data_IF_813089337191
#
_entry.id   IF_813089337191
#
_cell.length_a   1.000
_cell.length_b   1.000
_cell.length_c   1.000
_cell.angle_alpha   90.00
_cell.angle_beta   90.00
_cell.angle_gamma   90.00
#
_symmetry.space_group_name_H-M   'P 1'
#
loop_
_entity.id
_entity.type
_entity.pdbx_description
1 polymer ?
#
# COMPACT_ATOMS: atom_id res chain seq x y z
N UNK A 1 5.93 17.22 25.73
CA UNK A 1 6.44 16.75 24.38
C UNK A 1 5.81 15.65 23.77
N UNK A 2 4.34 16.34 23.16
CA UNK A 2 3.20 15.25 23.57
C UNK A 2 2.45 15.70 21.58
N UNK A 3 3.15 16.12 20.51
CA UNK A 3 2.43 16.51 19.52
C UNK A 3 2.69 15.21 18.34
N UNK A 4 3.30 14.18 18.47
CA UNK A 4 2.86 13.15 17.72
C UNK A 4 2.15 12.07 17.91
N UNK A 5 1.65 12.35 18.92
CA UNK A 5 0.77 11.34 19.69
C UNK A 5 -0.51 10.75 19.09
N UNK A 6 -0.79 10.93 17.66
CA UNK A 6 -2.14 10.59 17.07
C UNK A 6 -2.76 9.13 17.05
N UNK A 7 -3.44 8.73 18.25
CA UNK A 7 -3.94 7.36 18.34
C UNK A 7 -5.34 7.26 17.22
N UNK A 8 -5.66 8.38 16.58
CA UNK A 8 -6.40 8.00 15.53
C UNK A 8 -5.92 8.24 14.44
N UNK A 9 -4.80 7.95 13.56
CA UNK A 9 -4.42 7.65 12.67
C UNK A 9 -4.21 6.20 12.33
N UNK A 10 -5.13 5.52 10.99
CA UNK A 10 -4.56 4.10 10.72
C UNK A 10 -4.05 4.42 9.14
N UNK A 11 -2.94 3.73 9.41
CA UNK A 11 -2.23 2.45 8.24
C UNK A 11 -2.88 1.58 7.92
N UNK A 12 -3.27 1.36 6.46
CA UNK A 12 -3.76 0.58 5.60
C UNK A 12 -2.64 0.10 4.67
N UNK A 13 -2.61 -1.30 4.53
CA UNK A 13 -1.77 -2.38 3.58
C UNK A 13 -2.66 -3.04 2.79
N UNK A 14 -2.45 -2.74 1.30
CA UNK A 14 -3.36 -3.66 0.14
C UNK A 14 -1.92 -3.99 -0.28
N UNK A 15 -2.31 -5.34 -0.28
CA UNK A 15 -1.22 -6.15 -1.44
C UNK A 15 -1.82 -7.08 -2.50
N UNK A 16 -0.98 -7.26 -3.38
CA UNK A 16 -1.64 -8.69 -4.37
C UNK A 16 -0.82 -9.74 -4.24
N UNK A 17 -1.77 -10.61 -4.34
CA UNK A 17 -0.95 -12.16 -3.77
C UNK A 17 -0.85 -12.21 -1.90
N UNK A 18 -0.64 -13.72 -1.32
CA UNK A 18 -0.43 -14.08 -0.34
C UNK A 18 0.45 -14.43 -0.42
N UNK A 19 1.27 -14.15 1.21
CA UNK A 19 2.49 -14.30 1.60
C UNK A 19 2.63 -16.39 2.37
N UNK A 20 3.72 -16.30 1.65
CA UNK A 20 3.94 -17.96 1.98
C UNK A 20 4.83 -18.65 3.11
N UNK A 21 5.47 -17.52 2.92
CA UNK A 21 6.91 -18.34 4.08
C UNK A 21 6.67 -17.29 5.28
N UNK A 22 6.80 -18.80 6.39
CA UNK A 22 6.61 -18.36 7.21
C UNK A 22 7.58 -17.20 8.28
N UNK A 23 9.07 -17.22 7.86
CA UNK A 23 9.86 -16.40 8.62
C UNK A 23 9.31 -14.54 7.76
N UNK A 24 8.78 -14.87 6.99
CA UNK A 24 8.34 -13.12 6.32
C UNK A 24 7.18 -12.32 7.08
N UNK A 25 6.77 -13.82 7.51
CA UNK A 25 4.87 -13.62 8.37
C UNK A 25 5.43 -13.34 9.79
N UNK A 26 5.89 -13.60 10.20
CA UNK A 26 6.94 -13.59 11.99
C UNK A 26 7.87 -12.62 11.85
N UNK A 27 7.97 -12.03 10.81
CA UNK A 27 9.08 -10.54 11.25
C UNK A 27 8.30 -9.48 10.66
N UNK A 28 6.92 -9.67 9.66
CA UNK A 28 5.75 -8.25 9.43
C UNK A 28 5.08 -8.27 10.76
N UNK A 29 4.37 -9.49 11.50
CA UNK A 29 4.07 -9.22 13.09
C UNK A 29 4.75 -8.75 14.38
N UNK A 30 6.27 -8.85 14.47
CA UNK A 30 7.08 -8.21 15.07
C UNK A 30 7.04 -6.60 14.60
N UNK A 31 6.88 -6.31 13.09
CA UNK A 31 6.63 -4.78 13.28
C UNK A 31 5.67 -4.31 13.30
N UNK A 32 4.51 -5.14 12.98
CA UNK A 32 3.02 -4.46 13.28
C UNK A 32 3.06 -4.38 15.13
N UNK A 33 3.58 -5.23 15.99
CA UNK A 33 3.15 -5.19 17.10
C UNK A 33 3.71 -3.88 17.53
N UNK A 34 4.88 -3.46 17.13
CA UNK A 34 6.07 -2.49 17.40
C UNK A 34 4.50 -1.09 17.02
N UNK A 35 4.45 -1.01 15.47
CA UNK A 35 3.49 -0.01 15.31
C UNK A 35 2.15 0.15 16.28
N UNK A 36 1.23 -0.55 16.29
CA UNK A 36 0.79 -0.68 17.08
C UNK A 36 0.21 -0.33 18.17
N UNK A 37 1.30 0.29 19.29
CA UNK A 37 1.21 1.84 19.89
C UNK A 37 1.01 2.78 19.43
N UNK A 38 1.45 3.50 18.03
CA UNK A 38 1.20 4.65 17.50
C UNK A 38 0.11 4.71 16.56
N UNK A 39 -0.49 3.73 15.85
CA UNK A 39 -0.77 3.53 14.63
C UNK A 39 -2.14 2.31 14.76
N UNK A 40 -3.45 2.47 14.52
CA UNK A 40 -4.06 1.02 14.03
C UNK A 40 -3.48 0.90 12.66
N UNK A 41 -2.70 -0.99 12.29
CA UNK A 41 -2.25 -1.27 11.13
C UNK A 41 -3.74 -1.81 10.90
N UNK A 42 -3.74 -1.87 9.53
CA UNK A 42 -4.93 -3.12 8.94
C UNK A 42 -4.13 -3.62 7.59
N UNK A 43 -3.46 -5.07 7.20
CA UNK A 43 -3.44 -5.61 6.33
C UNK A 43 -4.51 -6.33 5.27
N UNK A 44 -4.17 -5.66 3.89
CA UNK A 44 -5.92 -6.53 3.04
C UNK A 44 -5.00 -7.45 1.48
N UNK A 45 -4.81 -8.48 1.86
CA UNK A 45 -4.31 -9.33 0.76
C UNK A 45 -5.29 -9.67 0.24
N UNK A 46 -5.04 -9.62 -1.12
CA UNK A 46 -6.01 -9.70 -2.24
C UNK A 46 -5.13 -10.64 -3.23
N UNK A 47 -6.48 -11.23 -3.88
CA UNK A 47 -5.73 -12.45 -4.89
C UNK A 47 -5.30 -12.18 -5.94
N UNK A 48 -3.84 -12.71 -6.26
CA UNK A 48 -3.23 -12.49 -7.51
C UNK A 48 -3.81 -13.28 -8.46
N UNK A 49 -4.12 -12.83 -9.59
CA UNK A 49 -4.18 -13.51 -11.23
C UNK A 49 -3.35 -14.57 -11.57
N UNK A 50 -3.41 -15.44 -12.24
CA UNK A 50 -2.58 -16.23 -12.61
C UNK A 50 -1.66 -16.06 -14.01
N UNK A 51 -0.84 -15.33 -14.26
CA UNK A 51 0.65 -14.76 -15.06
C UNK A 51 0.88 -16.15 -15.44
N UNK A 52 0.58 -16.61 -17.15
CA UNK A 52 0.83 -17.40 -17.93
C UNK A 52 2.42 -17.33 -18.16
N UNK A 53 3.19 -17.89 -18.25
CA UNK A 53 4.71 -17.51 -18.31
C UNK A 53 4.92 -17.08 -19.94
N UNK A 54 3.94 -16.96 -20.70
CA UNK A 54 4.09 -16.25 -22.39
C UNK A 54 2.60 -15.80 -22.73
N UNK A 55 2.68 -15.03 -21.63
CA UNK A 55 1.36 -14.24 -21.83
C UNK A 55 1.50 -13.10 -22.85
N UNK A 56 0.95 -12.71 -23.98
CA UNK A 56 0.71 -11.57 -24.28
C UNK A 56 0.67 -10.08 -23.18
N UNK A 57 0.94 -9.47 -24.21
CA UNK A 57 1.09 -7.46 -23.31
C UNK A 57 -0.40 -7.65 -23.33
N UNK A 58 -1.34 -8.11 -23.98
CA UNK A 58 -3.22 -7.62 -24.24
C UNK A 58 -3.52 -8.26 -22.72
N UNK A 59 -2.57 -9.33 -22.70
CA UNK A 59 -3.17 -10.18 -21.35
C UNK A 59 -2.78 -9.97 -20.32
N UNK A 60 -1.65 -9.08 -20.45
CA UNK A 60 -0.68 -8.88 -18.76
C UNK A 60 -1.39 -7.56 -18.28
N UNK A 61 -1.91 -7.09 -19.75
CA UNK A 61 -3.14 -5.66 -19.36
C UNK A 61 -4.24 -6.10 -18.88
N UNK A 62 -4.60 -7.10 -19.32
CA UNK A 62 -5.94 -7.37 -18.75
C UNK A 62 -5.98 -8.16 -17.36
N UNK A 63 -4.53 -8.76 -16.94
CA UNK A 63 -4.61 -8.66 -15.69
C UNK A 63 -4.01 -7.90 -14.97
N UNK A 64 -3.69 -6.96 -14.46
CA UNK A 64 -2.96 -5.67 -14.11
C UNK A 64 -4.41 -4.75 -14.02
N UNK A 65 -5.36 -4.81 -14.90
CA UNK A 65 -6.93 -4.09 -14.67
C UNK A 65 -7.19 -4.87 -13.72
N UNK A 66 -7.23 -6.25 -13.88
CA UNK A 66 -8.09 -6.80 -12.68
C UNK A 66 -8.01 -6.35 -11.74
N UNK A 67 -6.70 -6.94 -11.27
CA UNK A 67 -6.09 -6.60 -9.93
C UNK A 67 -6.37 -5.05 -9.59
N UNK A 68 -5.73 -3.96 -10.62
CA UNK A 68 -6.14 -2.63 -10.11
C UNK A 68 -7.48 -2.37 -9.72
N UNK A 69 -8.58 -2.99 -10.13
CA UNK A 69 -9.96 -2.75 -9.72
C UNK A 69 -10.12 -3.17 -8.13
N UNK A 70 -9.40 -4.43 -8.29
CA UNK A 70 -9.83 -4.79 -6.67
C UNK A 70 -8.90 -4.16 -5.75
N UNK A 71 -7.97 -3.60 -6.27
CA UNK A 71 -6.97 -2.69 -5.39
C UNK A 71 -8.04 -1.45 -5.04
N UNK A 72 -8.14 -1.12 -6.22
CA UNK A 72 -9.11 0.16 -5.73
C UNK A 72 -10.53 0.17 -5.05
N UNK A 73 -11.14 -0.93 -5.66
CA UNK A 73 -12.63 -1.68 -4.52
C UNK A 73 -11.97 -1.21 -2.40
N UNK A 74 -11.00 -1.33 -2.56
CA UNK A 74 -10.41 -1.33 -1.00
C UNK A 74 -9.59 0.28 -0.63
N UNK A 75 -9.22 1.09 -1.53
CA UNK A 75 -9.36 2.16 -1.07
C UNK A 75 -10.00 2.99 -0.67
N UNK A 76 -10.49 3.94 0.29
CA UNK A 76 -11.30 4.67 0.67
C UNK A 76 -11.45 6.39 -0.14
N UNK A 77 -12.26 6.68 0.02
CA UNK A 77 -12.67 8.15 -0.89
C UNK A 77 -11.37 9.31 0.04
N UNK A 78 -10.88 9.19 1.12
CA UNK A 78 -10.06 10.07 1.88
C UNK A 78 -8.79 9.19 1.93
N UNK A 79 -8.45 8.31 1.90
CA UNK A 79 -7.45 7.64 1.89
C UNK A 79 -6.10 8.71 1.15
N UNK A 80 -5.14 9.19 2.02
CA UNK A 80 -4.25 9.42 1.27
C UNK A 80 -3.23 8.36 0.86
N UNK A 81 -3.05 7.99 -0.70
CA UNK A 81 -3.11 6.90 -1.24
C UNK A 81 -1.24 7.29 -1.97
N UNK A 82 -0.42 6.28 -1.12
CA UNK A 82 1.36 5.88 -1.13
C UNK A 82 0.93 4.08 -2.42
N UNK A 83 1.60 4.60 -3.58
CA UNK A 83 1.79 3.03 -4.12
C UNK A 83 3.09 3.24 -4.52
N UNK A 84 3.60 1.91 -3.98
CA UNK A 84 4.85 1.55 -4.19
C UNK A 84 4.96 0.98 -5.48
N UNK A 85 6.02 1.50 -6.04
CA UNK A 85 6.34 1.61 -7.63
C UNK A 85 7.55 1.76 -8.00
N UNK A 86 8.51 1.09 -8.83
CA UNK A 86 9.77 1.39 -9.38
C UNK A 86 10.14 3.00 -9.56
N UNK A 87 9.17 3.14 -10.81
CA UNK A 87 9.25 4.39 -10.98
C UNK A 87 9.04 5.43 -10.42
N UNK A 88 8.99 5.22 -8.63
CA UNK A 88 8.23 6.21 -8.03
C UNK A 88 9.27 6.86 -7.61
N UNK A 89 8.74 8.04 -6.54
CA UNK A 89 10.14 8.87 -6.04
C UNK A 89 10.37 8.19 -4.63
N UNK A 90 12.07 8.22 -4.80
CA UNK A 90 13.08 7.82 -3.44
C UNK A 90 12.95 8.61 -2.48
N UNK A 91 12.66 8.70 -1.63
CA UNK A 91 13.03 9.02 0.38
C UNK A 91 13.94 8.59 1.27
N UNK A 92 14.64 9.64 1.60
CA UNK A 92 15.65 9.39 2.90
C UNK A 92 14.42 9.38 3.62
N UNK A 93 14.51 8.56 5.12
CA UNK A 93 13.45 8.19 6.22
C UNK A 93 12.55 9.09 6.60
N UNK A 94 13.90 10.61 6.81
CA UNK A 94 13.37 11.94 7.76
C UNK A 94 12.60 12.34 6.61
N UNK A 95 12.89 12.58 5.23
CA UNK A 95 11.73 12.94 4.10
C UNK A 95 10.30 12.34 4.22
N UNK A 96 10.45 10.97 4.25
CA UNK A 96 9.09 10.12 4.24
C UNK A 96 8.57 10.51 5.64
N UNK A 97 9.08 10.95 6.51
CA UNK A 97 8.56 10.88 7.79
C UNK A 97 7.55 12.30 7.62
N UNK A 98 8.41 13.17 7.15
CA UNK A 98 7.77 14.46 6.82
C UNK A 98 6.48 14.82 5.59
N UNK A 99 6.58 13.72 4.83
CA UNK A 99 5.36 13.40 4.29
C UNK A 99 3.94 12.59 4.69
N UNK A 100 4.39 11.93 5.90
CA UNK A 100 3.06 11.20 6.38
C UNK A 100 2.77 12.33 7.61
N UNK A 101 3.79 13.13 8.31
CA UNK A 101 2.91 14.29 9.29
C UNK A 101 2.27 15.23 8.11
N UNK A 102 2.50 15.73 6.65
CA UNK A 102 1.72 16.31 6.28
C UNK A 102 0.69 15.88 5.47
N UNK A 103 0.26 14.67 5.40
CA UNK A 103 -0.72 14.00 5.18
C UNK A 103 -1.70 14.03 6.50
N UNK A 104 -1.04 13.84 7.61
CA UNK A 104 -2.00 14.15 8.79
C UNK A 104 -2.04 15.28 9.44
N UNK A 105 -1.72 16.38 8.81
CA UNK A 105 -1.91 17.64 9.26
C UNK A 105 -3.13 18.28 7.81
N UNK A 106 -2.82 17.78 6.99
CA UNK A 106 -4.26 17.81 5.64
C UNK A 106 -5.39 17.20 6.15
N UNK A 107 -5.19 16.75 7.41
CA UNK A 107 -6.65 16.09 7.76
C UNK A 107 -7.12 15.02 7.51
N UNK A 108 -5.78 13.74 6.57
CA UNK A 108 -6.09 12.57 6.09
C UNK A 108 -5.39 11.46 7.52
N UNK A 109 -6.74 11.06 8.15
CA UNK A 109 -6.50 10.05 9.03
C UNK A 109 -6.15 8.49 9.09
N UNK A 110 -6.30 8.41 7.76
CA UNK A 110 -6.16 6.86 7.10
C UNK A 110 -5.03 6.94 5.87
N UNK A 111 -3.80 6.27 5.94
CA UNK A 111 -2.81 6.59 5.10
C UNK A 111 -2.94 4.77 4.37
N UNK A 112 -3.02 4.94 3.15
CA UNK A 112 -2.53 2.97 2.24
C UNK A 112 -1.50 2.86 1.43
N UNK A 113 -1.18 2.49 1.37
CA UNK A 113 -0.08 2.07 1.04
C UNK A 113 -0.56 0.78 0.04
N UNK A 114 -0.13 0.46 -0.94
CA UNK A 114 -1.06 -0.43 -2.60
C UNK A 114 0.68 -0.53 -2.35
N UNK A 115 0.65 -2.22 -2.62
CA UNK A 115 2.15 -2.94 -3.34
C UNK A 115 1.37 -4.03 -4.11
N UNK A 116 1.83 -3.69 -5.59
CA UNK A 116 1.16 -4.22 -6.44
C UNK A 116 1.91 -5.99 -6.54
N UNK A 117 1.37 -6.49 -7.43
CA UNK A 117 1.71 -7.60 -8.14
C UNK A 117 2.83 -8.09 -8.65
N UNK A 118 3.45 -9.28 -9.41
CA UNK A 118 4.44 -9.73 -10.48
C UNK A 118 4.59 -8.73 -11.64
N UNK A 119 3.81 -8.05 -11.70
CA UNK A 119 3.49 -7.43 -13.38
C UNK A 119 3.34 -5.83 -13.17
N UNK A 120 3.37 -5.17 -11.54
CA UNK A 120 3.41 -4.30 -10.62
C UNK A 120 1.80 -3.43 -10.59
N UNK A 121 1.76 -2.83 -11.02
CA UNK A 121 -0.10 -1.67 -10.67
C UNK A 121 -0.03 -1.47 -11.97
N UNK A 122 -1.19 -1.08 -11.99
CA UNK A 122 -2.37 -0.37 -13.64
C UNK A 122 -2.05 0.84 -13.05
N UNK A 123 -2.67 1.50 -14.53
CA UNK A 123 -2.53 2.60 -15.01
C UNK A 123 -3.34 3.73 -14.06
N UNK A 124 -4.70 3.05 -14.11
CA UNK A 124 -5.63 3.47 -13.09
C UNK A 124 -5.56 3.92 -11.62
N UNK A 125 -4.85 2.56 -11.02
CA UNK A 125 -4.38 2.97 -9.24
C UNK A 125 -3.08 3.96 -9.74
N UNK A 126 -2.32 3.76 -10.71
CA UNK A 126 -1.16 5.15 -10.66
C UNK A 126 -1.65 6.77 -10.52
N UNK A 127 -2.85 6.62 -10.76
CA UNK A 127 -3.60 7.59 -11.34
C UNK A 127 -3.93 8.37 -9.89
N UNK A 128 -4.68 7.22 -8.70
CA UNK A 128 -5.20 7.89 -8.02
C UNK A 128 -4.07 7.90 -6.65
N UNK A 129 -2.81 8.23 -6.95
CA UNK A 129 -1.70 8.79 -5.90
C UNK A 129 -1.82 10.31 -5.42
N UNK A 130 -1.69 10.27 -4.27
CA UNK A 130 -1.72 11.80 -3.73
C UNK A 130 -0.64 12.35 -3.93
N UNK A 131 -0.46 13.18 -4.14
CA UNK A 131 1.24 13.80 -4.36
C UNK A 131 1.34 14.64 -3.30
#
# INVERSE_FOLDING_TARGET
>A
MDMCYNKFMKVKLITVGKLKEKYLKDGISEYVKRLGRFTKFESIELPAEKTPDNASESENKLILEKEGRRILSKVGDRDYVIALAIEGKQFPSEQFAKEIEQATLKGHSEITFIIGGSLGLSLEVKKELTN
#
